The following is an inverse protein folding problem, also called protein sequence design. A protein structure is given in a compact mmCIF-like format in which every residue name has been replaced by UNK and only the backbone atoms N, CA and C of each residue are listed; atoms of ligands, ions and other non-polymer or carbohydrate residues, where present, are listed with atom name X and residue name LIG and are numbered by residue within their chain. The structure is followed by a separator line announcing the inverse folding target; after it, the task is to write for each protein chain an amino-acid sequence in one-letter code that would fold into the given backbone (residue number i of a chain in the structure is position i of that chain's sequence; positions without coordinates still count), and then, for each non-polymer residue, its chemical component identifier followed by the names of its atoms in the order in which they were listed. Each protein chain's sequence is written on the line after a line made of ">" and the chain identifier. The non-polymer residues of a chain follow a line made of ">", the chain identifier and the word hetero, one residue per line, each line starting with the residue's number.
data_IF_203639832839
#
_entry.id   IF_203639832839
#
_cell.length_a   1.000
_cell.length_b   1.000
_cell.length_c   1.000
_cell.angle_alpha   90.00
_cell.angle_beta   90.00
_cell.angle_gamma   90.00
#
_symmetry.space_group_name_H-M   'P 1'
#
loop_
_entity.id
_entity.type
_entity.pdbx_description
1 polymer ?
#
# COMPACT_ATOMS: atom_id res chain seq x y z
N UNK A 1 5.31 -6.98 21.71
CA UNK A 1 4.03 -6.60 21.63
C UNK A 1 3.30 -7.87 20.99
N UNK A 2 2.70 -8.33 21.22
CA UNK A 2 2.00 -9.89 20.30
C UNK A 2 0.53 -9.25 20.07
N UNK A 3 0.50 -9.09 18.61
CA UNK A 3 -0.55 -8.63 17.89
C UNK A 3 -0.12 -8.30 16.70
N UNK A 4 -0.88 -7.59 15.65
CA UNK A 4 -0.79 -6.87 14.27
C UNK A 4 -1.06 -5.32 14.36
N UNK A 5 -0.21 -4.59 13.96
CA UNK A 5 -0.18 -3.07 13.89
C UNK A 5 -0.04 -2.50 12.85
N UNK A 6 -0.46 -1.22 12.96
CA UNK A 6 -0.62 -0.35 11.70
C UNK A 6 0.34 0.92 11.71
N UNK A 7 0.82 1.17 10.72
CA UNK A 7 1.89 2.52 10.96
C UNK A 7 1.44 2.92 9.67
N UNK A 8 0.43 4.67 9.70
CA UNK A 8 -0.01 5.09 8.62
C UNK A 8 1.49 5.88 7.92
N UNK A 9 1.47 5.86 6.89
CA UNK A 9 2.73 6.67 6.67
C UNK A 9 2.85 7.81 5.54
N UNK A 10 1.36 7.74 4.95
CA UNK A 10 0.80 8.51 4.36
C UNK A 10 -0.98 8.63 4.38
N UNK A 11 -1.85 9.56 4.12
CA UNK A 11 -2.80 9.42 4.29
C UNK A 11 -3.79 10.14 3.25
N UNK A 12 -2.65 10.82 2.35
CA UNK A 12 -3.47 11.99 1.69
C UNK A 12 -3.93 11.48 -0.40
N UNK A 13 -4.73 12.10 -0.91
CA UNK A 13 -4.88 11.22 -2.27
C UNK A 13 -4.08 11.83 -3.03
N UNK A 14 -3.80 11.65 -4.61
CA UNK A 14 -3.08 11.68 -5.61
C UNK A 14 -2.76 13.04 -5.41
N UNK A 15 -3.43 14.08 -4.98
CA UNK A 15 -3.15 16.03 -5.37
C UNK A 15 -3.06 16.57 -3.94
N UNK A 16 -2.99 15.48 -2.79
CA UNK A 16 -2.87 16.55 -1.37
C UNK A 16 -1.18 17.18 -1.46
N UNK A 17 -2.00 17.97 -1.20
CA UNK A 17 -0.03 19.22 -0.69
C UNK A 17 0.26 19.33 0.92
N UNK A 18 -0.84 18.42 1.93
CA UNK A 18 -0.51 18.47 3.06
C UNK A 18 0.03 17.33 4.06
N UNK A 19 -0.04 15.97 3.04
CA UNK A 19 0.05 14.53 3.38
C UNK A 19 1.14 13.91 2.52
N UNK A 20 1.73 12.98 2.85
CA UNK A 20 2.31 12.05 2.04
C UNK A 20 1.04 10.91 1.25
N UNK A 21 1.20 10.64 -0.10
CA UNK A 21 0.15 10.13 -0.37
C UNK A 21 -0.04 8.41 -0.32
N UNK A 22 -1.36 7.85 -0.11
CA UNK A 22 -1.65 6.92 0.65
C UNK A 22 -0.31 5.86 1.10
N UNK A 23 -0.29 5.39 1.74
CA UNK A 23 1.25 4.25 2.46
C UNK A 23 0.69 3.79 3.60
N UNK A 24 0.57 2.64 3.79
CA UNK A 24 1.15 2.09 5.21
C UNK A 24 2.05 0.98 5.76
N UNK A 25 2.59 0.63 6.50
CA UNK A 25 3.22 -0.45 6.87
C UNK A 25 2.42 -1.11 8.18
N UNK A 26 2.51 -2.53 7.57
CA UNK A 26 1.75 -3.66 8.92
C UNK A 26 3.05 -4.20 9.73
N UNK A 27 2.84 -4.43 10.98
CA UNK A 27 4.15 -5.19 12.03
C UNK A 27 3.10 -5.97 12.43
N UNK A 28 4.06 -7.21 12.39
CA UNK A 28 3.84 -8.67 12.85
C UNK A 28 4.52 -9.32 12.98
N UNK A 29 5.26 -9.94 14.48
CA UNK A 29 6.08 -11.10 14.93
C UNK A 29 7.19 -10.15 14.24
N UNK A 30 7.96 -8.97 14.45
CA UNK A 30 9.03 -8.56 14.07
C UNK A 30 9.58 -8.27 12.72
N UNK A 31 8.47 -8.32 11.82
CA UNK A 31 8.02 -8.50 10.15
C UNK A 31 7.23 -6.91 9.84
N UNK A 32 7.63 -6.43 8.55
CA UNK A 32 7.09 -5.13 8.29
C UNK A 32 6.90 -5.62 6.63
N UNK A 33 5.35 -5.24 6.20
CA UNK A 33 4.79 -5.72 5.09
C UNK A 33 4.39 -3.80 4.93
N UNK A 34 4.84 -3.47 3.41
CA UNK A 34 4.19 -2.08 3.10
C UNK A 34 2.82 -2.51 2.35
N UNK A 35 2.32 -1.66 2.38
CA UNK A 35 0.68 -1.64 1.11
C UNK A 35 1.11 -0.13 0.73
N UNK A 36 1.30 -0.31 -0.89
CA UNK A 36 2.04 0.72 -1.56
C UNK A 36 3.36 0.91 -0.77
N UNK A 37 3.90 1.88 -2.51
CA UNK A 37 5.67 2.42 -2.55
C UNK A 37 5.38 3.51 -2.80
N UNK A 38 4.82 4.90 -2.47
CA UNK A 38 4.68 5.73 -3.86
C UNK A 38 6.00 6.65 -2.98
N UNK A 39 6.20 7.63 -4.25
CA UNK A 39 7.63 8.26 -3.62
C UNK A 39 7.84 9.70 -3.15
N UNK A 40 8.60 9.75 -1.77
CA UNK A 40 9.76 9.21 -1.49
C UNK A 40 9.90 8.39 -0.62
N UNK A 41 9.41 7.07 -0.99
CA UNK A 41 8.91 5.75 0.22
C UNK A 41 9.93 6.21 1.26
N UNK A 42 11.53 5.80 1.06
CA UNK A 42 12.41 6.24 2.11
C UNK A 42 11.80 6.71 3.35
N UNK A 43 11.67 8.21 3.02
CA UNK A 43 11.74 9.41 3.05
C UNK A 43 10.31 9.08 4.77
N UNK A 44 8.94 8.84 3.69
CA UNK A 44 7.73 8.85 4.22
C UNK A 44 7.97 7.19 5.58
N UNK A 45 8.80 6.54 5.46
CA UNK A 45 9.09 5.38 6.46
C UNK A 45 9.89 6.07 7.51
N UNK A 46 10.87 6.68 7.36
CA UNK A 46 11.87 7.16 8.15
C UNK A 46 11.02 8.42 9.22
N UNK A 47 10.24 9.55 8.55
CA UNK A 47 9.27 10.61 8.74
C UNK A 47 7.88 10.08 10.08
N UNK A 48 7.40 9.25 9.15
CA UNK A 48 6.37 8.23 9.91
C UNK A 48 6.72 7.45 10.89
N UNK A 49 8.05 6.56 11.33
CA UNK A 49 8.04 5.84 12.44
C UNK A 49 8.64 6.88 13.75
N UNK A 50 9.28 7.68 12.77
CA UNK A 50 10.41 8.53 14.09
C UNK A 50 8.93 9.56 14.99
N UNK A 51 7.96 9.80 14.44
CA UNK A 51 6.87 10.40 14.92
C UNK A 51 6.22 9.30 15.65
N UNK A 52 5.82 7.63 15.38
CA UNK A 52 5.59 7.07 16.20
C UNK A 52 6.39 6.23 17.16
N UNK A 53 7.86 7.26 17.67
CA UNK A 53 8.76 6.51 18.37
C UNK A 53 9.53 5.34 17.88
N UNK A 54 9.29 4.96 16.65
CA UNK A 54 9.78 3.57 15.73
C UNK A 54 11.15 4.14 15.08
N UNK A 55 11.71 2.53 14.47
CA UNK A 55 12.69 2.87 13.63
C UNK A 55 12.02 1.80 12.47
N UNK A 56 11.72 2.10 11.16
CA UNK A 56 11.63 1.62 10.05
C UNK A 56 12.28 2.81 8.81
N UNK A 57 13.04 1.65 8.09
CA UNK A 57 13.21 1.97 6.71
C UNK A 57 13.44 0.50 5.86
N UNK A 58 13.59 1.03 4.80
CA UNK A 58 14.19 -0.25 3.66
C UNK A 58 14.77 -1.53 4.39
N UNK A 59 15.53 -1.64 5.15
CA UNK A 59 16.54 -3.16 5.42
C UNK A 59 15.40 -3.73 5.94
N UNK A 60 14.44 -3.20 6.75
CA UNK A 60 13.56 -4.16 7.55
C UNK A 60 12.13 -4.59 6.97
N UNK A 61 11.92 -3.96 5.96
CA UNK A 61 10.75 -4.30 4.91
C UNK A 61 11.25 -5.96 4.71
N UNK A 62 9.76 -6.37 4.65
CA UNK A 62 9.49 -8.32 4.29
C UNK A 62 9.25 -7.98 2.80
N UNK A 63 7.81 -7.35 2.67
CA UNK A 63 7.52 -6.93 1.17
C UNK A 63 6.31 -6.05 1.07
N UNK A 64 6.82 -5.44 -0.50
CA UNK A 64 5.63 -4.22 -0.46
C UNK A 64 4.49 -5.16 -1.50
N UNK A 65 3.06 -5.31 -0.85
CA UNK A 65 1.76 -5.12 -1.50
C UNK A 65 1.24 -4.04 -2.03
N UNK A 66 1.22 -4.26 -3.58
CA UNK A 66 0.97 -3.26 -4.51
C UNK A 66 -0.25 -3.73 -4.83
N UNK A 67 -1.15 -2.60 -4.76
CA UNK A 67 -2.38 -2.61 -4.63
C UNK A 67 -2.94 -1.89 -6.64
N UNK A 68 -2.24 -1.14 -6.98
CA UNK A 68 -2.20 -0.61 -8.60
C UNK A 68 -1.17 0.28 -9.30
N UNK A 69 -1.08 0.89 -10.19
CA UNK A 69 -0.42 1.60 -11.03
C UNK A 69 -0.38 3.30 -11.04
N UNK A 70 -1.23 3.76 -10.35
CA UNK A 70 -1.18 5.32 -10.16
C UNK A 70 -0.01 5.79 -9.28
N UNK A 71 0.35 6.75 -10.18
CA UNK A 71 1.66 6.81 -9.32
C UNK A 71 1.99 7.69 -7.43
N UNK A 72 0.72 7.96 -7.31
CA UNK A 72 0.64 7.63 -5.93
C UNK A 72 0.32 6.66 -4.88
N UNK A 73 0.38 5.74 -5.74
CA UNK A 73 0.85 4.23 -5.21
C UNK A 73 2.01 3.80 -5.85
N UNK A 74 2.92 3.56 -6.89
CA UNK A 74 3.99 3.08 -7.13
C UNK A 74 4.79 3.52 -7.65
N UNK A 75 5.23 5.11 -7.51
CA UNK A 75 6.03 5.78 -7.88
C UNK A 75 7.75 5.54 -6.86
N UNK A 76 7.52 5.23 -5.69
CA UNK A 76 8.37 4.52 -4.81
C UNK A 76 9.07 3.51 -5.21
N UNK A 77 8.62 2.82 -6.05
CA UNK A 77 9.32 1.32 -6.50
C UNK A 77 10.70 1.30 -7.08
N UNK A 78 11.04 2.65 -8.12
CA UNK A 78 12.14 2.66 -8.80
C UNK A 78 13.30 2.83 -7.04
N UNK A 79 12.93 3.77 -6.79
CA UNK A 79 13.74 3.93 -5.44
C UNK A 79 14.13 2.90 -4.39
N UNK A 80 13.35 2.15 -4.15
CA UNK A 80 12.62 0.80 -3.53
C UNK A 80 13.60 -0.61 -4.44
N UNK A 81 13.69 -0.54 -5.35
CA UNK A 81 13.82 -1.29 -6.29
C UNK A 81 15.82 -1.25 -6.32
N UNK A 82 16.32 0.08 -6.94
CA UNK A 82 17.84 0.46 -6.47
C UNK A 82 18.43 0.64 -5.41
N UNK A 83 17.91 0.91 -4.31
CA UNK A 83 17.79 0.58 -2.84
C UNK A 83 18.66 -0.52 -2.61
N UNK A 84 17.13 -1.44 -2.61
CA UNK A 84 17.49 -2.98 -2.24
C UNK A 84 18.89 -3.69 -3.17
N UNK A 85 18.41 -3.35 -4.75
CA UNK A 85 19.38 -4.02 -5.42
C UNK A 85 21.30 -3.49 -5.34
N UNK A 86 21.42 -2.57 -5.13
CA UNK A 86 22.42 -2.23 -5.15
C UNK A 86 23.20 -1.21 -4.05
N UNK A 87 22.30 -1.06 -2.44
CA UNK A 87 22.79 -0.90 -1.20
C UNK A 87 22.63 -2.38 -0.51
N UNK A 88 21.44 -2.99 -0.24
CA UNK A 88 21.37 -4.63 0.20
C UNK A 88 21.15 -5.53 -0.27
N UNK A 89 21.80 -5.87 -1.39
CA UNK A 89 22.71 -6.67 -2.39
C UNK A 89 21.25 -7.79 -2.60
N UNK A 90 20.29 -7.51 -2.48
CA UNK A 90 19.01 -8.00 -2.55
C UNK A 90 18.03 -7.99 -3.36
N UNK A 91 17.28 -8.73 -3.91
CA UNK A 91 15.67 -8.15 -4.92
C UNK A 91 14.67 -7.63 -3.69
N UNK A 92 14.10 -6.88 -3.71
CA UNK A 92 12.66 -6.47 -2.97
C UNK A 92 12.11 -7.59 -3.26
N UNK A 93 10.72 -8.12 -2.14
CA UNK A 93 9.72 -8.92 -2.98
C UNK A 93 8.73 -8.04 -3.07
N UNK A 94 8.29 -7.99 -3.52
CA UNK A 94 6.61 -7.32 -4.61
C UNK A 94 5.65 -8.32 -5.04
N UNK A 95 4.30 -7.85 -3.69
CA UNK A 95 3.23 -8.97 -4.33
C UNK A 95 2.02 -8.18 -4.82
N UNK A 96 1.65 -8.61 -6.04
CA UNK A 96 0.55 -7.64 -7.05
C UNK A 96 0.26 -8.94 -8.27
N UNK A 97 -1.18 -8.28 -8.12
CA UNK A 97 -1.89 -9.05 -9.14
C UNK A 97 -1.41 -9.01 -10.39
N UNK A 98 -1.67 -10.47 -10.97
CA UNK A 98 -1.43 -10.54 -12.75
C UNK A 98 -1.70 -9.30 -13.70
N UNK A 99 -2.86 -8.80 -13.45
CA UNK A 99 -3.57 -7.51 -14.02
C UNK A 99 -1.87 -6.52 -13.92
N UNK A 100 -2.23 -6.08 -12.70
CA UNK A 100 -0.68 -4.82 -11.86
C UNK A 100 0.53 -4.97 -12.82
N UNK A 101 1.07 -6.56 -12.53
CA UNK A 101 2.29 -6.61 -12.47
C UNK A 101 2.80 -6.62 -13.78
N UNK A 102 1.64 -7.36 -14.79
CA UNK A 102 1.65 -7.07 -16.35
C UNK A 102 2.32 -6.16 -16.75
N UNK A 103 1.67 -4.87 -16.32
CA UNK A 103 2.44 -3.74 -16.48
C UNK A 103 2.91 -2.60 -15.80
N UNK A 104 3.71 -3.37 -15.09
CA UNK A 104 4.30 -2.47 -13.86
C UNK A 104 5.49 -2.38 -14.97
N UNK A 105 6.52 -3.41 -15.38
CA UNK A 105 7.85 -2.55 -16.07
C UNK A 105 7.38 -1.92 -17.43
N UNK A 106 6.63 -2.14 -18.16
CA UNK A 106 6.54 -1.69 -19.25
C UNK A 106 5.93 -0.44 -19.27
N UNK A 107 5.15 -0.25 -18.55
CA UNK A 107 4.01 0.75 -18.24
C UNK A 107 4.60 1.66 -17.28
N UNK A 108 5.82 1.89 -16.24
CA UNK A 108 5.95 2.21 -15.06
C UNK A 108 7.58 2.19 -14.98
N UNK A 109 8.12 1.23 -15.13
CA UNK A 109 9.70 1.18 -14.64
C UNK A 109 10.99 1.13 -15.44
N UNK A 110 10.23 0.53 -16.35
CA UNK A 110 11.95 0.64 -17.65
C UNK A 110 12.30 1.92 -17.85
N UNK A 111 11.36 2.79 -17.99
CA UNK A 111 11.87 4.30 -18.20
C UNK A 111 13.56 4.61 -17.92
N UNK A 112 13.23 4.14 -16.31
CA UNK A 112 14.33 4.51 -15.17
C UNK A 112 14.81 3.51 -15.17
N UNK A 113 14.37 2.14 -15.39
CA UNK A 113 15.29 1.19 -14.57
C UNK A 113 15.92 -0.12 -15.78
N UNK A 114 15.93 0.06 -16.68
CA UNK A 114 16.03 -0.80 -17.84
C UNK A 114 17.55 -0.74 -18.73
N UNK A 115 17.88 0.47 -18.85
CA UNK A 115 19.01 0.58 -19.26
C UNK A 115 20.72 1.31 -17.80
N UNK A 116 21.31 0.33 -17.85
CA UNK A 116 22.80 0.25 -16.71
C UNK A 116 23.61 0.94 -18.03
N UNK A 117 23.97 2.27 -17.84
CA UNK A 117 25.36 2.48 -18.53
C UNK A 117 26.11 2.53 -17.12
N UNK A 118 27.23 1.68 -17.94
CA UNK A 118 28.32 1.14 -16.73
C UNK A 118 29.74 2.26 -17.28
N UNK A 119 29.53 3.38 -18.10
CA UNK A 119 30.61 4.14 -18.48
C UNK A 119 31.09 4.18 -19.97
N UNK A 120 31.83 5.03 -20.06
CA UNK A 120 32.08 5.54 -21.63
C UNK A 120 32.69 4.54 -22.24
N UNK A 121 32.11 3.96 -23.09
CA UNK A 121 32.91 2.87 -24.05
C UNK A 121 32.34 1.54 -23.50
N UNK A 122 31.78 1.40 -22.22
CA UNK A 122 31.06 -0.41 -21.91
C UNK A 122 29.99 -0.09 -22.68
N UNK A 123 29.50 -1.34 -23.35
CA UNK A 123 27.99 -1.53 -23.55
C UNK A 123 27.26 -1.56 -22.25
N UNK A 124 25.93 -0.93 -22.64
CA UNK A 124 24.97 -0.62 -21.62
C UNK A 124 24.29 -2.06 -21.24
N UNK A 125 23.98 -2.50 -20.27
CA UNK A 125 23.38 -3.47 -19.55
C UNK A 125 21.68 -3.76 -19.83
N UNK A 126 21.33 -4.41 -20.65
CA UNK A 126 19.69 -4.45 -20.22
C UNK A 126 19.33 -4.98 -18.92
N UNK A 127 18.20 -4.42 -18.25
CA UNK A 127 17.99 -4.70 -17.04
C UNK A 127 16.21 -5.09 -17.21
N UNK A 128 15.83 -6.29 -16.62
CA UNK A 128 14.32 -6.40 -16.41
C UNK A 128 13.69 -6.46 -14.81
N UNK A 129 12.80 -6.20 -14.80
CA UNK A 129 11.65 -6.57 -13.42
C UNK A 129 12.27 -7.07 -12.34
N UNK A 130 12.92 -8.80 -12.92
CA UNK A 130 13.24 -9.31 -11.96
C UNK A 130 14.51 -9.61 -11.86
N UNK A 131 15.53 -8.10 -12.59
CA UNK A 131 16.86 -8.01 -11.71
C UNK A 131 16.60 -7.24 -10.05
N UNK A 132 15.69 -6.99 -10.30
CA UNK A 132 15.32 -5.52 -8.74
C UNK A 132 14.13 -6.61 -7.68
N UNK A 133 13.19 -7.39 -8.42
CA UNK A 133 11.79 -7.78 -7.71
C UNK A 133 11.59 -9.65 -7.55
N UNK A 134 11.52 -9.89 -6.47
CA UNK A 134 11.39 -10.92 -6.52
C UNK A 134 9.32 -10.90 -6.74
N UNK A 135 8.83 -11.47 -8.06
CA UNK A 135 7.79 -11.29 -7.73
C UNK A 135 6.64 -12.39 -7.59
N UNK A 136 5.61 -11.87 -7.17
CA UNK A 136 4.75 -13.12 -6.10
C UNK A 136 3.32 -12.62 -6.60
N UNK A 137 2.69 -13.30 -7.48
CA UNK A 137 1.42 -13.25 -8.09
C UNK A 137 0.34 -13.20 -6.70
N UNK A 138 -0.17 -12.04 -6.50
CA UNK A 138 -1.83 -11.97 -5.72
C UNK A 138 -3.00 -12.38 -6.65
N UNK A 139 -3.31 -13.62 -6.83
CA UNK A 139 -4.46 -14.10 -7.51
C UNK A 139 -5.84 -13.56 -6.62
N UNK A 140 -6.48 -13.70 -7.71
CA UNK A 140 -7.81 -13.83 -6.90
C UNK A 140 -8.09 -15.55 -6.08
N UNK A 141 -9.01 -15.04 -5.08
CA UNK A 141 -8.76 -16.53 -4.07
C UNK A 141 -8.01 -17.24 -3.51
N UNK A 142 -6.86 -16.78 -3.94
CA UNK A 142 -5.57 -17.56 -3.71
C UNK A 142 -5.11 -16.75 -2.59
N UNK A 143 -4.39 -17.79 -1.40
CA UNK A 143 -3.97 -17.01 -0.07
C UNK A 143 -2.08 -17.19 -0.80
N UNK A 144 -1.79 -15.97 -0.57
CA UNK A 144 -0.12 -15.60 -0.64
C UNK A 144 0.03 -15.64 0.80
N UNK A 145 1.45 -16.27 1.33
CA UNK A 145 2.31 -16.09 2.55
C UNK A 145 3.52 -15.26 2.18
N UNK A 146 3.75 -13.76 3.20
CA UNK A 146 5.30 -13.69 3.26
C UNK A 146 5.21 -13.16 4.96
N UNK A 147 6.62 -13.85 5.32
CA UNK A 147 6.71 -13.86 6.45
C UNK A 147 5.67 -14.07 7.32
N UNK A 148 5.26 -13.41 8.41
CA UNK A 148 3.96 -13.86 9.52
C UNK A 148 2.68 -13.13 8.55
N UNK A 149 2.88 -12.53 7.42
CA UNK A 149 1.17 -12.01 7.06
C UNK A 149 0.81 -13.22 5.92
N UNK A 150 -0.26 -13.47 5.74
CA UNK A 150 -1.00 -14.06 4.69
C UNK A 150 -2.19 -12.88 3.90
N UNK A 151 -2.03 -12.84 2.75
CA UNK A 151 -2.95 -12.29 1.92
C UNK A 151 -3.37 -12.60 0.88
N UNK A 152 -5.08 -11.97 1.20
CA UNK A 152 -6.01 -12.04 0.20
C UNK A 152 -6.01 -11.18 -0.76
N UNK A 153 -6.58 -10.91 -2.30
CA UNK A 153 -6.95 -10.06 -2.76
C UNK A 153 -8.40 -10.23 -3.67
N UNK A 154 -8.83 -8.75 -3.76
CA UNK A 154 -10.33 -9.25 -4.70
C UNK A 154 -10.19 -7.95 -5.65
N UNK A 155 -10.36 -7.69 -6.88
CA UNK A 155 -10.72 -6.23 -8.01
C UNK A 155 -11.24 -5.83 -7.62
N UNK A 156 -11.21 -4.38 -7.37
CA UNK A 156 -12.05 -2.94 -7.08
C UNK A 156 -12.54 -2.01 -8.32
N UNK A 157 -13.57 -1.89 -8.40
CA UNK A 157 -14.60 -0.66 -9.25
C UNK A 157 -13.24 0.64 -9.25
N UNK A 158 -12.09 0.41 -9.92
CA UNK A 158 -11.26 1.76 -10.61
C UNK A 158 -10.43 1.70 -11.85
N UNK A 159 -10.26 2.78 -12.04
CA UNK A 159 -10.12 3.53 -13.79
C UNK A 159 -8.32 2.18 -14.19
N UNK A 160 -8.04 1.70 -13.51
CA UNK A 160 -7.01 0.79 -13.73
C UNK A 160 -7.13 -0.65 -13.06
N UNK A 161 -6.84 -1.70 -13.10
CA UNK A 161 -6.53 -3.04 -12.09
C UNK A 161 -6.12 -2.80 -10.97
N UNK A 162 -7.05 -2.94 -9.88
CA UNK A 162 -6.72 -2.03 -9.07
C UNK A 162 -7.38 -3.47 -8.14
N UNK A 163 -6.58 -3.96 -6.47
CA UNK A 163 -7.13 -4.72 -5.56
C UNK A 163 -7.03 -4.27 -4.21
N UNK A 164 -8.05 -4.72 -3.45
CA UNK A 164 -8.55 -4.26 -1.97
C UNK A 164 -7.89 -5.73 -1.57
N UNK A 165 -7.32 -5.31 -0.15
CA UNK A 165 -6.23 -6.51 0.46
C UNK A 165 -7.57 -7.11 1.63
N UNK A 166 -6.92 -8.21 1.90
CA UNK A 166 -7.31 -8.58 2.98
C UNK A 166 -5.85 -9.34 3.77
N UNK A 167 -5.23 -9.30 5.11
CA UNK A 167 -4.24 -9.29 5.71
C UNK A 167 -4.41 -9.95 6.91
N UNK A 168 -3.69 -11.09 6.89
CA UNK A 168 -4.20 -11.94 8.54
C UNK A 168 -2.26 -12.08 8.94
N UNK A 169 -2.16 -11.43 9.80
CA UNK A 169 -1.23 -11.71 10.63
C UNK A 169 -1.41 -11.61 12.54
N UNK A 170 -0.68 -12.80 13.60
CA UNK A 170 -0.66 -12.80 14.34
C UNK A 170 -2.56 -13.37 15.24
N UNK A 171 -3.10 -13.50 14.18
CA UNK A 171 -5.07 -13.76 14.68
C UNK A 171 -5.55 -12.23 14.57
N UNK A 172 -4.93 -11.73 13.97
CA UNK A 172 -5.99 -10.56 13.21
C UNK A 172 -6.02 -10.53 11.97
N UNK A 173 -6.94 -9.81 11.50
CA UNK A 173 -7.41 -9.45 10.36
C UNK A 173 -7.14 -7.80 10.02
N UNK A 174 -6.76 -7.34 9.30
CA UNK A 174 -6.71 -6.06 8.49
C UNK A 174 -7.54 -6.04 6.81
N UNK A 175 -9.20 -5.76 6.83
CA UNK A 175 -8.88 -5.20 5.78
C UNK A 175 -8.67 -3.76 4.73
N UNK A 176 -8.15 -3.58 3.23
CA UNK A 176 -7.74 -2.83 2.98
C UNK A 176 -8.88 -2.45 0.93
N UNK A 177 -9.50 -1.09 1.32
CA UNK A 177 -10.27 -1.26 0.23
C UNK A 177 -9.08 -0.75 -0.96
N UNK A 178 -8.08 -0.48 -0.59
CA UNK A 178 -7.10 0.28 -2.16
C UNK A 178 -8.24 1.25 -2.89
N UNK A 179 -8.05 1.93 -3.67
CA UNK A 179 -9.22 3.02 -4.43
C UNK A 179 -10.08 1.83 -4.92
N UNK A 180 -11.50 2.77 -4.86
CA UNK A 180 -12.43 1.99 -5.65
C UNK A 180 -13.50 2.86 -5.53
N UNK A 181 -14.51 3.25 -6.57
CA UNK A 181 -16.09 3.42 -6.33
C UNK A 181 -16.46 2.84 -5.28
N UNK A 182 -17.75 3.15 -4.83
CA UNK A 182 -18.50 2.76 -3.84
C UNK A 182 -19.02 1.52 -4.15
N UNK A 183 -18.20 0.22 -3.69
CA UNK A 183 -18.98 -1.16 -3.86
C UNK A 183 -19.55 -1.97 -2.91
N UNK A 184 -20.85 -1.99 -2.05
CA UNK A 184 -21.04 -2.92 -1.19
C UNK A 184 -21.01 -4.10 -1.12
N UNK A 185 -20.68 -5.26 -2.51
CA UNK A 185 -19.60 -6.32 -2.42
C UNK A 185 -18.35 -6.27 -1.58
N UNK A 186 -17.85 -5.58 -1.75
CA UNK A 186 -16.41 -4.84 -1.53
C UNK A 186 -16.67 -4.78 0.02
N UNK A 187 -17.58 -3.69 0.21
CA UNK A 187 -17.84 -3.96 2.06
C UNK A 187 -18.26 -4.82 2.92
N UNK A 188 -18.63 -5.80 2.43
CA UNK A 188 -19.16 -7.34 2.88
C UNK A 188 -18.00 -7.88 3.31
N UNK A 189 -17.24 -7.97 1.63
CA UNK A 189 -15.79 -8.51 2.10
C UNK A 189 -15.14 -8.29 2.95
N UNK A 190 -14.88 -7.02 3.05
CA UNK A 190 -14.32 -6.07 3.71
C UNK A 190 -14.71 -6.85 5.69
N UNK A 191 -15.81 -6.57 5.67
CA UNK A 191 -16.58 -6.87 7.15
C UNK A 191 -16.36 -7.43 8.10
N UNK A 192 -16.15 -8.73 7.75
CA UNK A 192 -15.06 -9.79 8.61
C UNK A 192 -13.68 -9.52 9.55
N UNK A 193 -13.38 -8.49 8.32
CA UNK A 193 -11.95 -7.82 9.35
C UNK A 193 -11.95 -7.38 10.91
N UNK A 194 -10.94 -7.41 11.68
CA UNK A 194 -10.69 -6.40 13.04
C UNK A 194 -10.94 -4.94 12.83
N UNK A 195 -9.99 -4.86 11.75
CA UNK A 195 -9.79 -3.27 11.45
C UNK A 195 -9.88 -3.41 9.70
N UNK A 196 -10.67 -2.03 9.17
CA UNK A 196 -11.07 -1.76 7.95
C UNK A 196 -10.24 -0.42 7.90
N UNK A 197 -9.57 -0.54 6.68
CA UNK A 197 -9.34 0.60 6.04
C UNK A 197 -9.70 1.01 5.12
N UNK A 198 -10.45 2.37 4.60
CA UNK A 198 -11.05 2.30 3.46
C UNK A 198 -10.95 4.12 3.01
N UNK A 199 -10.71 4.06 1.64
CA UNK A 199 -10.37 5.24 1.01
C UNK A 199 -11.72 5.94 1.24
N UNK A 200 -11.38 7.26 0.61
CA UNK A 200 -12.86 8.03 0.93
C UNK A 200 -12.28 9.51 0.12
N UNK A 201 -12.33 9.89 -1.05
CA UNK A 201 -12.55 10.66 -1.69
C UNK A 201 -13.80 10.90 -3.08
N UNK A 202 -13.87 12.58 -2.96
CA UNK A 202 -14.70 12.65 -4.01
C UNK A 202 -14.95 12.29 -5.32
N UNK A 203 -15.68 12.11 -5.98
CA UNK A 203 -15.52 11.27 -7.68
C UNK A 203 -16.23 10.41 -7.69
N UNK A 204 -16.45 9.40 -9.13
CA UNK A 204 -17.18 8.39 -9.85
C UNK A 204 -16.11 7.40 -9.61
N UNK A 205 -15.01 7.98 -9.46
CA UNK A 205 -14.20 6.42 -9.38
C UNK A 205 -13.26 6.32 -7.97
N UNK A 206 -13.95 7.00 -6.86
CA UNK A 206 -13.63 6.55 -5.48
C UNK A 206 -14.96 6.75 -5.00
N UNK A 207 -14.69 6.40 -3.43
CA UNK A 207 -16.04 6.72 -2.77
C UNK A 207 -16.36 7.66 -1.89
N UNK A 208 -17.35 8.71 -1.87
CA UNK A 208 -17.79 9.38 -1.04
C UNK A 208 -17.86 9.11 0.50
N UNK A 209 -17.05 10.19 1.06
CA UNK A 209 -17.82 10.15 2.38
C UNK A 209 -19.05 9.57 2.88
N UNK A 210 -19.83 10.24 2.84
CA UNK A 210 -21.43 10.18 2.60
C UNK A 210 -21.99 8.79 2.35
N UNK A 211 -21.32 7.95 1.23
CA UNK A 211 -21.75 6.61 1.25
C UNK A 211 -21.35 5.70 2.47
N UNK A 212 -19.91 6.05 3.13
CA UNK A 212 -19.36 5.43 4.23
C UNK A 212 -19.92 5.71 5.72
N UNK A 213 -20.56 7.12 5.47
CA UNK A 213 -21.22 7.45 6.92
C UNK A 213 -22.58 6.77 7.26
N UNK A 214 -22.79 6.26 6.23
CA UNK A 214 -24.42 5.62 5.92
C UNK A 214 -24.28 4.31 6.51
N UNK A 215 -22.84 3.39 6.31
CA UNK A 215 -22.62 2.55 6.96
C UNK A 215 -23.16 2.20 8.02
N UNK A 216 -24.19 0.93 8.66
CA UNK A 216 -24.33 0.57 9.64
C UNK A 216 -22.91 1.08 10.91
N UNK A 217 -23.42 1.30 11.81
CA UNK A 217 -22.49 1.38 13.22
C UNK A 217 -21.71 0.26 13.04
N UNK A 218 -21.97 -1.20 13.34
CA UNK A 218 -21.18 -2.48 13.57
C UNK A 218 -20.08 -2.16 12.37
N UNK A 219 -20.52 -1.48 11.36
CA UNK A 219 -19.36 -1.93 10.26
C UNK A 219 -18.45 -0.55 10.38
N UNK A 220 -18.88 0.78 10.42
CA UNK A 220 -18.02 2.20 10.75
C UNK A 220 -16.97 1.85 11.57
N UNK A 221 -17.66 1.74 13.14
CA UNK A 221 -16.75 1.12 14.41
C UNK A 221 -15.66 0.72 13.88
N UNK A 222 -14.83 -0.03 12.99
CA UNK A 222 -14.09 -1.03 12.80
C UNK A 222 -13.21 -0.43 11.98
N UNK A 223 -13.75 0.86 11.50
CA UNK A 223 -13.44 1.60 10.03
C UNK A 223 -12.32 2.40 10.26
N UNK A 224 -11.09 2.61 9.33
CA UNK A 224 -10.69 3.87 9.15
C UNK A 224 -10.39 4.69 7.85
N UNK A 225 -10.31 5.65 8.01
CA UNK A 225 -10.31 6.37 6.57
C UNK A 225 -8.63 6.59 6.25
N UNK A 226 -8.81 6.71 4.90
CA UNK A 226 -7.57 7.22 3.74
C UNK A 226 -7.48 7.57 3.00
N UNK A 227 -6.82 7.94 2.38
CA UNK A 227 -6.58 8.01 0.54
C UNK A 227 -7.71 10.06 0.51
N UNK A 228 -8.08 10.83 1.69
CA UNK A 228 -8.75 11.71 1.44
C UNK A 228 -8.04 12.87 1.48
N UNK A 229 -8.96 14.02 0.45
CA UNK A 229 -8.26 15.36 -0.08
C UNK A 229 -7.98 15.83 1.17
N UNK A 230 -7.23 17.08 1.03
CA UNK A 230 -6.74 18.26 1.93
C UNK A 230 -7.99 19.12 2.78
N UNK A 231 -8.83 18.95 1.99
CA UNK A 231 -9.77 19.76 2.60
C UNK A 231 -11.20 18.81 3.39
N UNK A 232 -10.88 17.59 3.44
CA UNK A 232 -11.95 16.55 4.33
C UNK A 232 -11.54 17.01 5.80
N UNK A 233 -12.87 17.31 6.16
CA UNK A 233 -13.24 17.62 7.47
C UNK A 233 -13.08 16.59 8.67
N UNK A 234 -12.12 16.53 8.88
CA UNK A 234 -11.51 15.71 10.24
C UNK A 234 -12.06 15.82 11.26
N UNK A 235 -12.52 16.98 11.86
CA UNK A 235 -13.04 16.78 13.21
C UNK A 235 -14.54 16.43 13.49
N UNK A 236 -15.17 16.60 11.72
CA UNK A 236 -16.74 16.14 11.67
C UNK A 236 -16.90 14.52 11.55
N UNK A 237 -15.70 14.24 11.14
CA UNK A 237 -16.14 12.52 10.97
C UNK A 237 -16.84 11.75 12.01
N UNK A 238 -17.54 11.26 11.29
CA UNK A 238 -18.32 9.68 12.02
C UNK A 238 -17.37 8.69 11.95
N UNK A 239 -16.19 8.54 11.11
CA UNK A 239 -15.70 7.73 11.01
C UNK A 239 -14.21 7.92 11.34
N UNK A 240 -12.92 7.41 11.89
CA UNK A 240 -12.07 8.02 12.22
C UNK A 240 -11.31 7.91 11.15
N UNK A 241 -10.27 9.30 10.56
CA UNK A 241 -9.57 9.50 9.66
C UNK A 241 -8.05 8.77 10.50
N UNK A 242 -7.44 7.96 9.13
CA UNK A 242 -5.78 7.87 9.48
C UNK A 242 -5.15 9.07 9.81
N UNK A 243 -4.05 8.84 11.05
CA UNK A 243 -2.90 10.42 11.33
C UNK A 243 -2.10 9.70 10.36
N UNK A 244 -1.27 10.52 9.83
CA UNK A 244 -0.09 10.27 9.20
C UNK A 244 1.23 10.33 10.57
N UNK A 245 1.91 9.21 10.21
CA UNK A 245 2.44 9.02 11.45
C UNK A 245 1.98 8.44 12.83
N UNK A 246 1.11 8.02 12.42
CA UNK A 246 0.14 7.17 13.65
C UNK A 246 0.53 5.84 13.60
N UNK A 247 0.52 5.33 15.07
CA UNK A 247 0.32 3.72 15.43
C UNK A 247 -0.64 3.21 15.70
N UNK A 248 -1.30 2.02 15.21
CA UNK A 248 -2.38 1.61 15.56
C UNK A 248 -2.50 0.22 15.40
N UNK A 249 -3.55 -0.45 16.65
CA UNK A 249 -3.39 -1.71 16.52
C UNK A 249 -4.67 -2.17 15.83
N UNK A 250 -4.83 -3.31 15.12
CA UNK A 250 -5.37 -4.08 14.70
C UNK A 250 -5.98 -5.09 15.24
#
# INVERSE_FOLDING_TARGET
>A
MSGMSLLALGVGDAFSGRYYSSCMALHADGAWLLIDCPHPIRKLMREASASAGLDLDIPQVSAVALTHLHADHCSGLEGLGFFSRFVLGRRATLLAHPLVSARLWDGHLAGGMEIALQGPGIPALERTLYDFFDVRPLAYEQEVSVGPFRLRCRLTNHSVPTTALRVEAAGRTLGYSADTAFDADLIDWLADADLIVHETNPGFLHTPYEQLAALPQAVRSRMLLIHYPDHFDLDSSVIEPLTQGRYYTV
#
